data_IF_318575397497
#
_entry.id   IF_318575397497
#
_cell.length_a   1.000
_cell.length_b   1.000
_cell.length_c   1.000
_cell.angle_alpha   90.00
_cell.angle_beta   90.00
_cell.angle_gamma   90.00
#
_symmetry.space_group_name_H-M   'P 1'
#
loop_
_entity.id
_entity.type
_entity.pdbx_description
1 polymer ?
#
# COMPACT_ATOMS: atom_id res chain seq x y z
N UNK A 1 11.54 -11.13 25.79
CA UNK A 1 11.61 -9.81 24.96
C UNK A 1 10.31 -9.30 24.24
N UNK A 2 10.24 -8.00 25.35
CA UNK A 2 8.85 -7.30 25.28
C UNK A 2 8.52 -6.51 23.44
N UNK A 3 7.22 -7.13 23.01
CA UNK A 3 7.33 -6.93 21.83
C UNK A 3 7.46 -5.14 21.30
N UNK A 4 8.75 -4.75 20.59
CA UNK A 4 9.26 -3.50 20.37
C UNK A 4 7.81 -2.90 19.23
N UNK A 5 7.00 -3.41 18.57
CA UNK A 5 6.34 -2.98 17.50
C UNK A 5 4.79 -3.92 17.45
N UNK A 6 4.11 -2.68 18.83
CA UNK A 6 3.15 -2.73 19.04
C UNK A 6 2.57 -2.44 17.77
N UNK A 7 1.17 -2.48 16.73
CA UNK A 7 0.46 -1.73 16.05
C UNK A 7 0.37 -0.70 16.70
N UNK A 8 -0.47 -0.39 17.76
CA UNK A 8 -0.86 1.36 18.25
C UNK A 8 0.60 2.09 18.64
N UNK A 9 1.91 1.30 18.27
CA UNK A 9 3.14 2.41 18.67
C UNK A 9 3.12 2.97 17.07
N UNK A 10 3.14 1.85 16.24
CA UNK A 10 3.66 1.83 14.40
C UNK A 10 2.72 3.13 13.82
N UNK A 11 1.39 2.72 14.44
CA UNK A 11 -0.02 3.48 13.20
C UNK A 11 0.53 5.27 14.64
N UNK A 12 0.93 5.39 16.08
CA UNK A 12 1.03 6.71 16.48
C UNK A 12 2.36 7.46 15.68
N UNK A 13 3.07 6.16 15.21
CA UNK A 13 4.86 6.92 15.13
C UNK A 13 4.32 7.67 13.66
N UNK A 14 3.38 7.08 12.99
CA UNK A 14 2.95 7.22 11.53
C UNK A 14 2.32 8.16 11.32
N UNK A 15 0.99 8.91 12.16
CA UNK A 15 0.33 9.42 12.65
C UNK A 15 1.02 11.16 13.10
N UNK A 16 2.32 10.55 13.98
CA UNK A 16 3.16 11.83 14.46
C UNK A 16 4.07 12.49 13.56
N UNK A 17 4.14 11.47 12.66
CA UNK A 17 5.30 11.94 11.61
C UNK A 17 4.63 12.55 10.80
N UNK A 18 4.15 12.23 10.00
CA UNK A 18 2.37 12.85 9.19
C UNK A 18 2.24 14.48 9.59
N UNK A 19 1.70 14.51 10.54
CA UNK A 19 1.34 15.75 11.72
C UNK A 19 2.53 16.66 11.10
N UNK A 20 3.68 16.33 11.87
CA UNK A 20 4.94 17.01 11.87
C UNK A 20 5.42 17.62 11.01
N UNK A 21 5.07 16.76 9.73
CA UNK A 21 5.09 16.89 8.10
C UNK A 21 4.53 18.11 7.91
N UNK A 22 3.07 17.84 8.38
CA UNK A 22 1.92 18.92 8.01
C UNK A 22 1.92 20.44 8.38
N UNK A 23 2.66 20.33 9.30
CA UNK A 23 3.20 21.78 10.81
C UNK A 23 4.29 22.56 9.89
N UNK A 24 5.49 21.54 9.48
CA UNK A 24 6.48 21.99 8.77
C UNK A 24 6.53 22.30 7.26
N UNK A 25 5.10 21.45 5.76
CA UNK A 25 4.54 22.36 5.26
C UNK A 25 3.97 23.88 5.33
N UNK A 26 2.89 23.69 6.14
CA UNK A 26 2.43 25.22 6.28
C UNK A 26 3.65 26.30 6.68
N UNK A 27 4.52 25.96 7.27
CA UNK A 27 5.70 26.91 7.71
C UNK A 27 6.49 27.19 6.53
N UNK A 28 6.85 26.81 5.44
CA UNK A 28 7.13 26.81 4.03
C UNK A 28 6.20 27.36 3.94
N UNK A 29 5.06 27.02 3.13
CA UNK A 29 4.03 28.13 2.33
C UNK A 29 3.85 29.29 2.82
N UNK A 30 3.84 29.42 4.18
CA UNK A 30 4.01 30.98 4.92
C UNK A 30 5.08 31.99 4.25
N UNK A 31 6.21 31.17 4.37
CA UNK A 31 7.49 31.36 4.05
C UNK A 31 8.02 32.10 2.58
N UNK A 32 6.91 32.03 1.69
CA UNK A 32 6.47 31.92 0.03
C UNK A 32 8.18 31.32 -0.75
N UNK A 33 8.95 30.75 0.58
CA UNK A 33 10.34 29.77 -0.49
C UNK A 33 9.88 28.77 -1.53
N UNK A 34 10.67 29.30 -2.51
CA UNK A 34 10.75 28.65 -3.96
C UNK A 34 10.32 27.11 -3.65
N UNK A 35 9.22 26.53 -4.48
CA UNK A 35 8.80 25.30 -4.43
C UNK A 35 9.35 24.43 -5.15
N UNK A 36 10.10 23.12 -4.90
CA UNK A 36 10.67 22.59 -6.08
C UNK A 36 9.84 21.11 -5.92
N UNK A 37 8.56 20.75 -5.45
CA UNK A 37 7.50 20.32 -5.41
C UNK A 37 7.07 19.94 -6.53
N UNK A 38 6.83 18.57 -7.40
CA UNK A 38 5.82 18.53 -8.29
C UNK A 38 4.53 18.79 -7.71
N UNK A 39 3.98 19.36 -8.77
CA UNK A 39 2.52 20.10 -7.29
C UNK A 39 2.71 20.85 -6.41
N UNK A 40 3.87 21.10 -5.54
CA UNK A 40 3.90 22.32 -5.01
C UNK A 40 3.66 21.98 -3.22
N UNK A 41 4.37 22.46 -2.29
CA UNK A 41 4.24 22.11 -1.27
C UNK A 41 3.08 21.96 -0.41
N UNK A 42 1.81 22.86 -1.56
CA UNK A 42 0.09 22.62 -0.88
C UNK A 42 -0.10 20.84 -0.83
N UNK A 43 0.06 20.67 -2.23
CA UNK A 43 -0.19 19.09 -2.50
C UNK A 43 0.35 18.29 -1.56
N UNK A 44 2.07 17.88 -1.45
CA UNK A 44 2.25 17.54 -0.41
C UNK A 44 1.40 17.42 0.77
N UNK A 45 1.26 18.52 1.33
CA UNK A 45 0.73 18.67 2.53
C UNK A 45 -0.87 17.99 2.36
N UNK A 46 -1.74 18.42 1.53
CA UNK A 46 -3.03 17.31 1.25
C UNK A 46 -2.50 15.47 1.71
N UNK A 47 -1.62 15.26 0.69
CA UNK A 47 -1.67 13.51 1.26
C UNK A 47 -1.02 13.49 2.25
N UNK A 48 0.32 14.52 3.26
CA UNK A 48 0.45 14.32 4.92
C UNK A 48 -1.03 13.99 5.44
N UNK A 49 -2.10 14.84 5.13
CA UNK A 49 -3.45 15.64 5.77
C UNK A 49 -4.23 13.90 5.46
N UNK A 50 -4.28 13.48 4.41
CA UNK A 50 -4.87 12.54 3.80
C UNK A 50 -4.32 10.93 4.62
N UNK A 51 -2.86 10.79 4.22
CA UNK A 51 -2.63 10.39 5.11
C UNK A 51 -2.54 9.79 6.61
N UNK A 52 -2.63 11.34 7.37
CA UNK A 52 -3.26 11.32 8.83
C UNK A 52 -4.34 10.69 8.66
N UNK A 53 -5.38 10.34 7.88
CA UNK A 53 -6.98 10.21 8.41
C UNK A 53 -6.64 8.13 7.66
N UNK A 54 -6.22 8.33 7.00
CA UNK A 54 -6.00 6.96 6.13
C UNK A 54 -5.28 5.68 6.80
N UNK A 55 -4.46 6.62 8.07
CA UNK A 55 -3.61 5.11 9.29
C UNK A 55 -4.73 4.86 9.92
N UNK A 56 -5.69 5.43 10.18
CA UNK A 56 -6.96 5.36 11.39
C UNK A 56 -8.31 4.19 10.04
N UNK A 57 -8.07 3.88 8.90
CA UNK A 57 -8.76 3.38 8.07
C UNK A 57 -9.22 1.78 8.71
N UNK A 58 -7.87 1.19 9.03
CA UNK A 58 -8.11 -0.18 9.67
C UNK A 58 -8.89 0.06 11.23
N UNK A 59 -8.74 0.81 12.14
CA UNK A 59 -9.56 1.13 13.37
C UNK A 59 -10.87 1.55 12.70
N UNK A 60 -11.03 2.02 11.98
CA UNK A 60 -12.24 2.68 11.63
C UNK A 60 -13.43 1.10 11.22
N UNK A 61 -12.68 0.63 9.90
CA UNK A 61 -13.01 -0.65 9.67
C UNK A 61 -13.51 -1.88 11.32
N UNK A 62 -12.51 -1.76 11.89
CA UNK A 62 -12.84 -2.74 13.49
C UNK A 62 -13.84 -2.29 13.69
N UNK A 63 -14.34 -0.62 14.14
CA UNK A 63 -15.39 -0.30 15.02
C UNK A 63 -16.33 -0.24 14.21
N UNK A 64 -16.44 0.05 12.58
CA UNK A 64 -17.95 0.21 11.73
C UNK A 64 -18.55 -1.15 11.26
N UNK A 65 -17.62 -1.68 10.82
CA UNK A 65 -18.05 -3.07 9.86
C UNK A 65 -17.60 -4.43 11.07
N UNK A 66 -16.85 -4.04 12.11
CA UNK A 66 -16.75 -5.14 12.98
C UNK A 66 -15.88 -6.46 12.79
N UNK A 67 -15.02 -5.59 12.01
CA UNK A 67 -14.13 -6.71 11.61
C UNK A 67 -12.70 -6.71 12.53
N UNK A 68 -12.80 -8.29 12.21
CA UNK A 68 -10.73 -8.56 13.23
C UNK A 68 -9.76 -8.15 12.70
N UNK A 69 -8.85 -7.65 12.81
CA UNK A 69 -7.93 -7.34 11.17
C UNK A 69 -6.93 -7.73 12.41
N UNK A 70 -6.00 -8.89 11.61
CA UNK A 70 -4.85 -9.31 12.06
C UNK A 70 -4.01 -7.72 12.16
N UNK A 71 -3.28 -7.49 13.35
CA UNK A 71 -2.00 -6.47 13.38
C UNK A 71 -1.08 -6.50 12.86
N UNK A 72 -0.24 -7.28 12.26
CA UNK A 72 0.50 -7.62 11.22
C UNK A 72 -0.52 -7.38 9.87
N UNK A 73 -0.81 -6.93 9.08
CA UNK A 73 -1.55 -6.16 8.11
C UNK A 73 -1.94 -4.58 8.34
N UNK A 74 -2.04 -4.15 9.96
CA UNK A 74 -2.51 -2.62 9.88
C UNK A 74 -1.01 -1.76 9.77
N UNK A 75 0.05 -3.12 10.60
CA UNK A 75 1.40 -2.87 10.13
C UNK A 75 2.40 -2.62 8.89
N UNK A 76 1.99 -3.62 8.54
CA UNK A 76 2.43 -3.21 6.52
C UNK A 76 1.88 -2.18 6.28
N UNK A 77 0.61 -2.20 6.27
CA UNK A 77 -0.43 -0.92 5.32
C UNK A 77 0.40 0.62 6.23
N UNK A 78 0.19 0.34 7.52
CA UNK A 78 0.93 1.83 8.10
C UNK A 78 2.54 2.41 7.46
N UNK A 79 2.89 0.71 7.66
CA UNK A 79 4.68 1.15 6.89
C UNK A 79 4.67 1.79 5.32
N UNK A 80 3.44 1.05 4.69
CA UNK A 80 3.59 1.50 3.00
C UNK A 80 3.12 2.97 2.95
N UNK A 81 1.87 3.02 3.96
CA UNK A 81 1.99 4.98 3.68
C UNK A 81 2.59 5.54 4.60
N UNK A 82 3.52 5.34 5.09
CA UNK A 82 4.87 6.17 5.66
C UNK A 82 5.82 6.33 4.42
N UNK A 83 6.17 4.94 3.50
CA UNK A 83 6.99 4.96 2.81
C UNK A 83 6.42 5.78 1.65
N UNK A 84 5.16 5.47 1.03
CA UNK A 84 4.51 6.38 0.00
C UNK A 84 4.21 7.60 0.19
N UNK A 85 4.54 8.37 1.55
CA UNK A 85 3.81 9.47 1.89
C UNK A 85 5.24 10.74 1.81
N UNK A 86 6.00 9.85 3.70
CA UNK A 86 6.33 10.34 4.17
C UNK A 86 8.41 10.53 3.86
N UNK A 87 8.67 9.16 3.22
CA UNK A 87 9.74 9.05 2.23
C UNK A 87 9.63 9.37 0.84
N UNK A 88 8.81 9.01 0.11
CA UNK A 88 8.23 9.96 -0.98
C UNK A 88 8.31 10.98 -1.26
N UNK A 89 7.41 11.96 -1.18
CA UNK A 89 7.34 13.16 -0.49
C UNK A 89 7.82 14.05 0.25
N UNK A 90 8.12 13.84 1.25
CA UNK A 90 8.95 14.91 2.52
C UNK A 90 9.82 14.81 2.28
N UNK A 91 10.70 13.25 2.06
CA UNK A 91 11.87 13.15 1.94
C UNK A 91 12.47 13.27 0.51
N UNK A 92 11.62 13.65 -0.31
CA UNK A 92 12.28 13.38 -2.11
C UNK A 92 12.35 12.44 -2.43
N UNK A 93 12.26 11.09 -1.97
CA UNK A 93 12.60 9.70 -2.07
C UNK A 93 12.68 9.34 -3.54
N UNK A 94 11.56 9.92 -4.42
CA UNK A 94 11.13 10.04 -5.94
C UNK A 94 12.22 10.90 -6.78
N UNK A 95 12.70 11.59 -6.08
CA UNK A 95 13.79 12.43 -6.44
C UNK A 95 15.30 11.73 -6.55
N UNK A 96 15.51 11.46 -5.13
CA UNK A 96 16.41 11.17 -4.50
C UNK A 96 16.92 9.75 -5.30
N UNK A 97 16.21 8.93 -5.16
CA UNK A 97 16.12 7.40 -5.67
C UNK A 97 14.91 7.01 -7.01
N UNK A 98 15.92 7.06 -7.93
CA UNK A 98 14.98 6.76 -9.24
C UNK A 98 14.19 5.74 -9.42
N UNK A 99 14.45 4.49 -8.93
CA UNK A 99 13.45 3.22 -8.46
C UNK A 99 12.59 3.49 -7.61
N UNK A 100 12.55 4.50 -6.66
CA UNK A 100 11.43 4.50 -5.58
C UNK A 100 10.22 4.08 -5.94
N UNK A 101 9.64 4.61 -6.79
CA UNK A 101 8.32 4.38 -7.15
C UNK A 101 8.14 2.30 -7.61
N UNK A 102 8.76 2.15 -8.27
CA UNK A 102 9.01 0.55 -8.88
C UNK A 102 9.03 -0.27 -7.08
N UNK A 103 10.39 0.48 -6.29
CA UNK A 103 9.62 -0.16 -5.26
C UNK A 103 8.56 -0.38 -4.03
N UNK A 104 7.91 0.98 -4.46
CA UNK A 104 6.66 0.93 -3.69
C UNK A 104 6.00 -0.12 -4.43
N UNK A 105 5.57 -0.41 -5.64
CA UNK A 105 4.83 -1.13 -6.67
C UNK A 105 5.34 -2.55 -5.85
N UNK A 106 6.48 -3.00 -5.69
CA UNK A 106 6.60 -4.27 -5.07
C UNK A 106 6.44 -4.93 -3.94
N UNK A 107 6.05 -3.61 -3.22
CA UNK A 107 5.97 -3.66 -1.57
C UNK A 107 4.41 -3.64 -1.64
N UNK A 108 4.19 -3.09 -2.54
CA UNK A 108 2.37 -2.87 -2.75
C UNK A 108 1.76 -4.53 -3.20
N UNK A 109 2.09 -4.61 -4.20
CA UNK A 109 1.67 -6.35 -4.92
C UNK A 109 2.07 -7.40 -3.28
N UNK A 110 2.75 -7.44 -2.72
CA UNK A 110 3.00 -8.03 -1.44
C UNK A 110 2.56 -7.90 -0.69
N UNK A 111 2.24 -6.50 -0.24
CA UNK A 111 0.76 -6.43 1.06
C UNK A 111 -0.63 -6.42 0.08
N UNK A 112 -0.80 -6.14 -0.74
CA UNK A 112 -1.99 -6.83 -1.68
C UNK A 112 -2.91 -8.26 -1.46
N UNK A 113 -1.07 -8.65 -1.89
CA UNK A 113 -1.65 -10.42 -1.40
C UNK A 113 -1.82 -10.81 -0.31
N UNK A 114 -0.89 -10.29 0.67
CA UNK A 114 -1.43 -10.67 1.81
C UNK A 114 -2.50 -9.99 2.71
N UNK A 115 -3.23 -9.03 1.90
CA UNK A 115 -4.47 -8.68 2.53
C UNK A 115 -5.27 -9.38 1.60
N UNK A 116 -4.99 -10.37 0.56
CA UNK A 116 -6.22 -11.26 -0.21
C UNK A 116 -6.18 -12.08 0.27
N UNK A 117 -5.04 -12.86 0.81
CA UNK A 117 -4.95 -13.83 2.17
C UNK A 117 -5.76 -13.49 2.80
N UNK A 118 -5.80 -12.92 3.59
CA UNK A 118 -6.89 -11.88 5.57
C UNK A 118 -8.20 -11.75 4.43
N UNK A 119 -8.37 -11.24 3.43
CA UNK A 119 -9.81 -11.36 3.26
C UNK A 119 -10.63 -12.78 3.13
N UNK A 120 -10.08 -13.61 2.60
CA UNK A 120 -10.43 -14.77 1.97
C UNK A 120 -11.35 -15.35 3.49
N UNK A 121 -11.44 -14.73 4.38
CA UNK A 121 -11.77 -15.22 5.38
C UNK A 121 -13.31 -14.52 5.70
N UNK A 122 -13.74 -13.47 5.21
CA UNK A 122 -14.82 -12.98 5.00
C UNK A 122 -15.87 -13.57 4.09
N UNK A 123 -15.35 -14.88 3.24
CA UNK A 123 -16.13 -15.50 2.16
C UNK A 123 -16.19 -17.23 2.81
N UNK A 124 -14.66 -17.63 2.88
CA UNK A 124 -14.74 -18.92 3.51
C UNK A 124 -14.91 -18.72 5.05
N UNK A 125 -16.28 -19.63 5.17
CA UNK A 125 -16.50 -19.95 6.70
C UNK A 125 -16.10 -21.54 7.08
N UNK A 126 -15.85 -22.15 6.43
CA UNK A 126 -15.52 -23.66 6.56
C UNK A 126 -13.65 -23.84 7.17
N UNK A 127 -12.92 -22.64 6.79
CA UNK A 127 -11.67 -22.38 7.34
C UNK A 127 -10.90 -23.38 6.70
N UNK A 128 -11.44 -24.03 5.17
CA UNK A 128 -10.65 -25.28 4.79
C UNK A 128 -10.37 -24.61 3.43
N UNK A 129 -9.38 -23.95 3.01
CA UNK A 129 -9.45 -23.41 1.49
C UNK A 129 -7.86 -23.94 1.29
N UNK A 130 -7.73 -24.39 -0.05
CA UNK A 130 -6.94 -24.82 -0.49
C UNK A 130 -5.63 -24.32 -0.79
N UNK A 131 -4.43 -24.63 -0.41
CA UNK A 131 -3.27 -23.90 0.01
C UNK A 131 -3.00 -22.79 -1.80
N UNK A 132 -2.93 -24.16 -3.03
CA UNK A 132 -2.68 -23.38 -3.82
C UNK A 132 -3.81 -22.64 -4.33
N UNK A 133 -5.01 -23.21 -4.31
CA UNK A 133 -5.93 -21.84 -4.64
C UNK A 133 -5.72 -20.38 -3.68
N UNK A 134 -5.75 -20.24 -2.44
CA UNK A 134 -5.74 -18.83 -1.99
C UNK A 134 -4.04 -17.98 -2.23
N UNK A 135 -3.43 -19.09 -2.36
CA UNK A 135 -2.30 -18.24 -3.41
C UNK A 135 -2.74 -17.67 -4.84
N UNK A 136 -3.14 -18.68 -5.29
CA UNK A 136 -3.85 -17.90 -6.82
C UNK A 136 -3.92 -17.06 -6.66
N UNK A 137 -5.30 -16.97 -5.49
CA UNK A 137 -6.28 -15.73 -5.41
C UNK A 137 -5.61 -14.37 -5.27
N UNK A 138 -4.65 -14.65 -4.37
CA UNK A 138 -3.31 -13.80 -3.82
C UNK A 138 -2.84 -13.26 -5.04
N UNK A 139 -2.18 -13.87 -6.15
CA UNK A 139 -1.49 -13.13 -6.99
C UNK A 139 -2.29 -12.15 -8.07
N UNK A 140 -3.47 -13.14 -8.39
CA UNK A 140 -4.38 -12.36 -9.18
C UNK A 140 -4.84 -10.85 -8.57
N UNK A 141 -5.40 -11.37 -7.24
CA UNK A 141 -6.37 -9.98 -6.91
C UNK A 141 -5.08 -9.06 -6.97
N UNK A 142 -3.94 -9.23 -6.50
CA UNK A 142 -2.28 -8.05 -6.20
C UNK A 142 -2.81 -7.46 -7.54
N UNK A 143 -2.35 -7.95 -8.55
CA UNK A 143 -1.75 -7.94 -9.97
C UNK A 143 -2.69 -7.16 -10.61
N UNK A 144 -4.02 -7.38 -10.29
CA UNK A 144 -5.59 -7.15 -11.08
C UNK A 144 -5.19 -4.84 -10.45
N UNK A 145 -5.40 -5.66 -8.94
CA UNK A 145 -5.13 -3.96 -8.21
C UNK A 145 -3.87 -3.07 -8.52
N UNK A 146 -2.63 -3.43 -8.72
CA UNK A 146 -1.77 -2.84 -9.05
C UNK A 146 -2.24 -2.48 -10.65
N UNK A 147 -2.66 -3.24 -11.31
CA UNK A 147 -2.77 -2.63 -13.04
C UNK A 147 -4.40 -1.58 -12.77
N UNK A 148 -5.05 -1.80 -11.47
CA UNK A 148 -5.98 -0.55 -11.63
C UNK A 148 -5.35 0.54 -10.92
N UNK A 149 -4.27 0.63 -10.52
CA UNK A 149 -3.29 1.39 -10.05
C UNK A 149 -2.39 2.45 -10.96
N UNK A 150 -2.08 1.68 -12.16
CA UNK A 150 -2.31 2.14 -13.43
C UNK A 150 -2.90 2.86 -14.15
N UNK A 151 -3.74 2.44 -14.60
CA UNK A 151 -5.05 2.62 -14.71
C UNK A 151 -5.58 4.19 -14.15
N UNK A 152 -5.30 4.17 -12.58
CA UNK A 152 -5.52 5.72 -12.20
C UNK A 152 -4.66 6.60 -12.03
N UNK A 153 -3.44 6.14 -12.77
CA UNK A 153 -2.53 7.59 -13.13
C UNK A 153 -2.37 8.04 -13.88
N UNK A 154 -3.25 7.09 -15.29
CA UNK A 154 -3.77 7.63 -16.14
C UNK A 154 -4.72 8.26 -16.55
N UNK A 155 -5.53 7.94 -15.44
CA UNK A 155 -6.75 9.22 -15.81
C UNK A 155 -6.28 10.37 -15.30
N UNK A 156 -5.44 10.30 -14.51
CA UNK A 156 -5.18 11.83 -13.53
C UNK A 156 -4.12 12.57 -14.17
N UNK A 157 -3.49 11.54 -15.00
CA UNK A 157 -1.94 12.31 -15.96
C UNK A 157 -2.90 13.23 -16.97
N UNK A 158 -3.54 12.46 -17.59
CA UNK A 158 -4.93 13.17 -18.37
C UNK A 158 -5.48 14.25 -17.99
N UNK A 159 -6.25 14.08 -17.14
CA UNK A 159 -7.23 14.99 -16.04
C UNK A 159 -7.03 15.41 -15.97
N UNK A 160 -5.73 16.10 -14.62
CA UNK A 160 -5.05 16.75 -14.26
C UNK A 160 -3.53 17.34 -14.61
N UNK A 161 -3.23 16.88 -15.27
CA UNK A 161 -1.79 17.20 -16.35
C UNK A 161 -0.62 16.75 -15.28
N UNK A 162 -0.70 15.47 -14.78
CA UNK A 162 0.12 15.21 -14.20
C UNK A 162 1.44 14.73 -14.67
N UNK A 163 2.11 13.98 -13.97
CA UNK A 163 3.28 13.25 -15.06
C UNK A 163 3.63 11.96 -13.90
N UNK A 164 2.37 11.01 -13.44
CA UNK A 164 2.52 10.26 -12.30
C UNK A 164 3.09 8.27 -12.89
N UNK A 165 2.75 8.76 -14.77
CA UNK A 165 3.33 7.58 -15.18
C UNK A 165 4.60 7.84 -15.71
N UNK A 166 5.12 8.71 -15.55
CA UNK A 166 6.57 9.46 -16.09
C UNK A 166 6.57 9.67 -17.79
N UNK A 167 5.37 9.91 -18.47
CA UNK A 167 5.32 9.63 -19.60
C UNK A 167 5.89 11.19 -20.33
N UNK A 168 6.44 11.95 -19.71
CA UNK A 168 7.14 12.93 -20.19
C UNK A 168 8.30 13.07 -19.20
N UNK A 169 9.25 13.10 -20.29
CA UNK A 169 11.20 14.16 -19.98
C UNK A 169 11.23 15.40 -20.28
N UNK A 170 11.91 16.30 -19.45
CA UNK A 170 12.03 17.24 -19.69
C UNK A 170 11.24 18.33 -20.39
N UNK A 171 9.66 17.81 -19.97
CA UNK A 171 8.66 19.15 -20.24
C UNK A 171 8.72 18.60 -21.64
N UNK A 172 9.00 17.35 -22.08
CA UNK A 172 8.32 16.59 -23.77
C UNK A 172 7.66 15.62 -23.43
N UNK A 173 6.96 15.31 -24.09
CA UNK A 173 6.47 13.55 -23.95
C UNK A 173 7.39 12.72 -24.61
N UNK A 174 7.45 11.76 -24.05
CA UNK A 174 8.26 10.50 -24.49
C UNK A 174 7.56 9.53 -25.06
N UNK A 175 7.84 8.95 -26.61
CA UNK A 175 7.01 8.36 -27.52
C UNK A 175 7.58 6.61 -27.64
N UNK A 176 6.77 6.40 -28.35
CA UNK A 176 7.29 4.55 -28.91
C UNK A 176 7.07 3.95 -27.35
N UNK A 177 7.99 2.92 -27.30
CA UNK A 177 8.58 1.82 -25.87
C UNK A 177 8.65 2.79 -25.11
N UNK A 178 9.50 4.02 -25.10
CA UNK A 178 10.08 4.94 -24.01
C UNK A 178 8.68 5.23 -22.93
N UNK A 179 7.69 5.62 -23.59
CA UNK A 179 6.28 5.94 -23.07
C UNK A 179 5.96 5.34 -22.09
N UNK A 180 6.24 3.85 -22.21
CA UNK A 180 5.48 2.55 -21.72
C UNK A 180 6.23 2.41 -20.23
N UNK A 181 7.90 2.03 -20.48
CA UNK A 181 8.78 1.69 -19.46
C UNK A 181 8.44 1.96 -17.86
N UNK A 182 7.90 3.50 -17.57
CA UNK A 182 7.62 3.38 -16.22
C UNK A 182 6.35 2.61 -15.81
N UNK A 183 5.29 2.34 -16.83
CA UNK A 183 3.96 1.58 -15.76
C UNK A 183 4.08 0.03 -16.40
N UNK A 184 4.99 -0.35 -17.47
CA UNK A 184 5.13 -1.46 -17.37
C UNK A 184 6.27 -2.13 -16.29
N UNK A 185 7.65 -1.40 -16.10
CA UNK A 185 8.31 -1.50 -14.63
C UNK A 185 7.39 -2.00 -13.62
N UNK A 186 6.44 -1.07 -13.16
CA UNK A 186 5.37 -0.95 -11.91
C UNK A 186 4.34 -1.89 -11.90
N UNK A 187 3.88 -2.80 -13.42
CA UNK A 187 3.35 -3.90 -13.24
C UNK A 187 4.16 -5.15 -12.87
N UNK A 188 5.26 -4.89 -13.82
CA UNK A 188 5.96 -6.09 -13.14
C UNK A 188 6.78 -6.27 -11.73
N UNK A 189 7.19 -4.91 -11.05
CA UNK A 189 7.42 -5.14 -10.11
C UNK A 189 5.86 -5.58 -8.83
N UNK A 190 4.97 -4.78 -8.93
CA UNK A 190 3.62 -5.42 -8.80
C UNK A 190 3.46 -6.73 -8.57
N UNK A 191 3.43 -7.70 -10.07
CA UNK A 191 3.58 -9.05 -10.17
C UNK A 191 4.15 -9.70 -9.36
N UNK A 192 5.52 -9.49 -9.29
CA UNK A 192 6.82 -9.67 -8.68
C UNK A 192 6.54 -10.42 -6.96
N UNK A 193 6.20 -8.35 -6.70
CA UNK A 193 6.04 -9.09 -5.14
C UNK A 193 4.97 -9.58 -4.80
N UNK A 194 3.84 -9.40 -5.51
CA UNK A 194 2.33 -10.19 -5.58
C UNK A 194 2.71 -11.88 -5.60
N UNK A 195 3.84 -11.91 -6.47
CA UNK A 195 4.29 -13.48 -6.69
C UNK A 195 5.15 -14.02 -5.85
N UNK A 196 6.07 -13.27 -5.36
CA UNK A 196 6.68 -13.17 -3.87
C UNK A 196 6.01 -13.78 -2.37
N UNK A 197 4.50 -12.78 -2.33
CA UNK A 197 4.07 -13.48 -1.30
C UNK A 197 3.20 -14.49 -1.26
N UNK A 198 2.68 -14.87 -2.16
CA UNK A 198 1.86 -16.00 -2.84
C UNK A 198 2.36 -17.12 -2.64
N UNK A 199 3.81 -17.56 -3.33
CA UNK A 199 4.76 -18.28 -2.99
C UNK A 199 4.98 -18.37 -1.31
N UNK A 200 4.95 -17.37 -0.95
CA UNK A 200 5.17 -17.70 0.35
C UNK A 200 4.13 -17.93 1.56
N UNK A 201 3.26 -17.52 0.93
CA UNK A 201 1.35 -17.81 1.81
C UNK A 201 1.30 -19.17 1.64
N UNK A 202 1.85 -20.14 0.19
CA UNK A 202 1.28 -21.25 -0.15
C UNK A 202 2.40 -22.41 0.81
N UNK A 203 3.29 -21.91 0.89
CA UNK A 203 4.63 -22.57 1.58
C UNK A 203 4.08 -22.91 3.04
N UNK A 204 3.75 -21.59 3.63
CA UNK A 204 3.12 -21.64 4.85
C UNK A 204 2.62 -21.92 5.31
N UNK A 205 1.02 -22.02 4.16
CA UNK A 205 -0.07 -22.78 4.43
C UNK A 205 0.04 -24.45 4.64
N UNK A 206 1.14 -24.89 3.79
CA UNK A 206 1.19 -26.87 3.55
C UNK A 206 1.68 -26.92 4.76
N UNK A 207 2.38 -25.97 5.65
CA UNK A 207 3.40 -26.48 7.07
C UNK A 207 3.03 -25.85 8.00
N UNK A 208 2.16 -25.70 8.08
CA UNK A 208 1.48 -24.97 8.91
C UNK A 208 -0.07 -24.65 8.81
N UNK A 209 -1.32 -25.44 9.06
CA UNK A 209 -2.70 -25.33 8.97
C UNK A 209 -2.97 -24.62 9.78
N UNK A 210 -3.01 -23.96 10.75
CA UNK A 210 -2.99 -22.94 11.71
C UNK A 210 -3.06 -21.38 11.14
N UNK A 211 -2.24 -21.34 10.04
CA UNK A 211 -1.72 -20.06 9.61
C UNK A 211 -2.55 -19.13 9.20
N UNK A 212 -3.16 -19.74 8.55
CA UNK A 212 -4.40 -18.88 7.68
C UNK A 212 -5.69 -18.45 8.43
N UNK A 213 -5.71 -19.21 9.53
CA UNK A 213 -6.79 -18.90 10.19
C UNK A 213 -6.40 -17.64 11.44
N UNK A 214 -4.81 -17.16 10.98
CA UNK A 214 -4.59 -16.06 12.10
C UNK A 214 -3.96 -15.20 11.28
N UNK A 215 -3.87 -15.08 9.87
CA UNK A 215 -3.77 -14.15 8.75
C UNK A 215 -5.32 -13.39 8.38
N UNK A 216 -6.58 -14.37 8.57
CA UNK A 216 -7.64 -14.15 8.24
C UNK A 216 -8.63 -12.96 9.22
N UNK A 217 -9.35 -11.65 7.90
CA UNK A 217 -9.68 -11.01 8.26
C UNK A 217 -11.14 -11.94 8.66
N UNK A 218 -11.98 -11.60 10.27
CA UNK A 218 -13.16 -12.41 10.24
C UNK A 218 -14.29 -11.10 10.63
N UNK A 219 -15.45 -11.45 11.06
CA UNK A 219 -16.47 -10.39 11.44
C UNK A 219 -16.40 -10.88 12.88
N UNK A 220 -16.45 -9.45 14.12
CA UNK A 220 -16.72 -10.16 15.16
C UNK A 220 -18.37 -10.75 15.38
N UNK A 221 -18.02 -11.75 16.07
CA UNK A 221 -19.20 -12.46 16.71
C UNK A 221 -19.92 -13.27 15.95
N UNK A 222 -19.21 -14.11 14.68
CA UNK A 222 -19.29 -15.20 13.44
C UNK A 222 -18.92 -16.16 13.98
N UNK A 223 -19.47 -17.83 14.24
CA UNK A 223 -19.04 -18.74 14.03
C UNK A 223 -18.17 -19.44 13.33
N UNK A 224 -16.60 -19.27 13.37
CA UNK A 224 -16.06 -19.94 12.25
C UNK A 224 -16.28 -21.54 12.90
N UNK A 225 -16.36 -22.16 12.21
CA UNK A 225 -16.42 -23.64 12.31
C UNK A 225 -14.70 -24.20 12.34
N UNK A 226 -14.33 -24.28 13.49
CA UNK A 226 -12.86 -25.01 13.11
C UNK A 226 -13.09 -27.11 13.06
N UNK A 227 -13.19 -27.44 11.60
CA UNK A 227 -12.02 -28.57 10.93
C UNK A 227 -11.11 -28.80 11.62
#
# INVERSE_FOLDING_TARGET
MKRVFNEKTVVGFVFTVFACSSVYLVVLLTRSASDPQPGGYGFVLVKCVAGMVAVFIPALLRRWARLEIPSVLVIIYACFLFCGVFLAEVCFFYVLIPSWDTVLHGLSGLGLAALAIALTGLTNKSGSLRPGFAAFFAFCFATASGAVWEIYEYVFDTAANLNMQEYMAGGEPLVGHAALVDTMTDLIADAAGALAMSVISYVVMRRDDGWLGRMQIRVEGRSYSSS
#
